data_IF_710698913371
#
_entry.id   IF_710698913371
#
_cell.length_a   1.000
_cell.length_b   1.000
_cell.length_c   1.000
_cell.angle_alpha   90.00
_cell.angle_beta   90.00
_cell.angle_gamma   90.00
#
_symmetry.space_group_name_H-M   'P 1'
#
loop_
_entity.id
_entity.type
_entity.pdbx_description
1 polymer ?
#
# COMPACT_ATOMS: atom_id res chain seq x y z
N UNK A 1 47.18 44.88 -57.33
CA UNK A 1 47.48 45.15 -56.29
C UNK A 1 45.71 44.26 -55.88
N UNK A 2 45.78 43.21 -55.88
CA UNK A 2 44.20 42.70 -55.36
C UNK A 2 44.47 42.45 -54.42
N UNK A 3 43.22 43.06 -53.32
CA UNK A 3 42.81 42.85 -51.98
C UNK A 3 42.01 41.94 -51.98
N UNK A 4 42.17 40.26 -51.49
CA UNK A 4 41.07 39.76 -51.29
C UNK A 4 40.87 39.69 -49.77
N UNK A 5 39.14 39.83 -50.16
CA UNK A 5 38.17 39.38 -48.30
C UNK A 5 37.92 38.46 -48.15
N UNK A 6 38.72 37.62 -47.35
CA UNK A 6 38.05 36.68 -46.49
C UNK A 6 36.64 36.49 -45.76
N UNK A 7 35.81 35.59 -46.05
CA UNK A 7 34.33 35.61 -45.42
C UNK A 7 34.56 34.70 -44.72
N UNK A 8 34.68 34.93 -43.55
CA UNK A 8 34.09 34.13 -42.33
C UNK A 8 32.80 33.67 -42.36
N UNK A 9 32.46 32.33 -42.38
CA UNK A 9 30.95 31.69 -42.44
C UNK A 9 31.18 31.71 -40.93
N UNK A 10 30.09 31.79 -39.99
CA UNK A 10 30.20 31.32 -38.75
C UNK A 10 29.08 30.14 -38.70
N UNK A 11 28.81 29.18 -38.41
CA UNK A 11 28.12 28.13 -38.49
C UNK A 11 27.82 28.00 -36.41
N UNK A 12 26.26 28.29 -36.21
CA UNK A 12 25.73 28.32 -35.12
C UNK A 12 25.12 27.20 -35.24
N UNK A 13 25.75 26.02 -34.50
CA UNK A 13 24.85 25.00 -34.54
C UNK A 13 24.04 24.62 -33.15
N UNK A 14 22.90 25.08 -33.42
CA UNK A 14 21.70 24.95 -32.51
C UNK A 14 21.76 23.32 -32.14
N UNK A 15 22.26 23.30 -30.70
CA UNK A 15 21.76 21.79 -29.96
C UNK A 15 20.34 21.86 -29.76
N UNK A 16 19.66 21.64 -30.21
CA UNK A 16 18.58 20.63 -29.64
C UNK A 16 18.36 20.05 -28.44
N UNK A 17 18.14 20.76 -27.38
CA UNK A 17 18.29 19.95 -25.88
C UNK A 17 16.67 19.36 -26.20
N UNK A 18 16.34 17.98 -26.37
CA UNK A 18 14.84 17.29 -26.70
C UNK A 18 15.06 16.73 -25.38
N UNK A 19 14.11 17.70 -24.53
CA UNK A 19 13.28 17.58 -22.80
C UNK A 19 12.54 16.21 -23.33
N UNK A 20 12.79 15.39 -23.29
CA UNK A 20 12.39 13.33 -23.00
C UNK A 20 11.47 13.78 -22.06
N UNK A 21 10.01 14.50 -22.17
CA UNK A 21 9.04 14.01 -21.02
C UNK A 21 9.24 12.55 -20.67
N UNK A 22 9.42 12.06 -19.72
CA UNK A 22 9.58 10.72 -18.95
C UNK A 22 7.60 10.90 -19.00
N UNK A 23 6.97 9.97 -19.62
CA UNK A 23 6.08 9.47 -19.74
C UNK A 23 5.72 9.14 -18.37
N UNK A 24 4.59 9.16 -17.01
CA UNK A 24 5.00 8.52 -16.21
C UNK A 24 4.25 7.58 -17.00
N UNK A 25 4.64 6.27 -16.24
CA UNK A 25 3.76 4.72 -16.72
C UNK A 25 2.66 4.95 -16.17
N UNK A 26 1.82 4.45 -16.41
CA UNK A 26 0.48 3.86 -15.67
C UNK A 26 0.38 3.01 -15.08
N UNK A 27 0.00 3.20 -13.92
CA UNK A 27 0.11 2.08 -12.42
C UNK A 27 -0.49 1.23 -13.26
N UNK A 28 -0.15 -0.09 -13.03
CA UNK A 28 -0.46 -1.30 -13.00
C UNK A 28 -1.97 -1.43 -12.38
N UNK A 29 -2.77 -1.59 -12.63
CA UNK A 29 -4.39 -1.85 -12.12
C UNK A 29 -3.86 -3.61 -11.49
N UNK A 30 -4.76 -4.01 -10.43
CA UNK A 30 -5.00 -5.25 -10.41
C UNK A 30 -5.65 -6.19 -11.28
N UNK A 31 -4.77 -7.33 -11.68
CA UNK A 31 -5.00 -8.20 -12.71
C UNK A 31 -6.69 -8.74 -12.20
N UNK A 32 -7.55 -9.12 -13.47
CA UNK A 32 -8.77 -9.76 -12.98
C UNK A 32 -8.71 -11.12 -13.29
N UNK A 33 -9.49 -12.04 -13.14
CA UNK A 33 -9.29 -13.31 -13.35
C UNK A 33 -8.49 -14.18 -12.88
N UNK A 34 -7.48 -13.84 -11.88
CA UNK A 34 -7.18 -15.03 -10.86
C UNK A 34 -7.00 -14.88 -9.58
N UNK A 35 -6.64 -15.70 -8.45
CA UNK A 35 -6.41 -15.84 -7.44
C UNK A 35 -5.79 -14.46 -6.78
N UNK A 36 -5.50 -14.45 -5.52
CA UNK A 36 -4.57 -13.70 -4.64
C UNK A 36 -4.51 -14.42 -3.54
N UNK A 37 -2.73 -14.86 -3.09
CA UNK A 37 -2.37 -14.99 -1.54
C UNK A 37 -1.70 -13.91 -0.68
N UNK A 38 -1.88 -13.85 0.41
CA UNK A 38 -2.21 -13.08 1.51
C UNK A 38 -0.51 -13.28 2.63
N UNK A 39 0.69 -13.30 2.10
CA UNK A 39 1.91 -14.08 2.55
C UNK A 39 2.21 -13.11 3.73
N UNK A 40 1.58 -12.10 5.00
CA UNK A 40 2.58 -11.58 5.57
C UNK A 40 3.32 -12.71 6.83
N UNK A 41 3.30 -13.92 7.37
CA UNK A 41 3.68 -14.64 7.92
C UNK A 41 5.24 -15.04 7.24
N UNK A 42 5.27 -15.08 5.47
CA UNK A 42 6.28 -15.43 5.09
C UNK A 42 6.09 -16.17 3.90
N UNK A 43 6.90 -15.90 2.91
CA UNK A 43 6.52 -16.85 1.17
C UNK A 43 6.64 -17.71 1.52
N UNK A 44 5.62 -18.74 0.50
CA UNK A 44 5.23 -20.15 0.02
C UNK A 44 5.23 -19.59 -1.40
N UNK A 45 5.30 -21.01 -1.69
CA UNK A 45 5.13 -21.56 -3.61
C UNK A 45 3.78 -21.82 -3.44
N UNK A 46 2.84 -21.06 -4.77
CA UNK A 46 1.47 -21.06 -5.06
C UNK A 46 1.56 -21.35 -6.15
N UNK A 47 0.28 -21.98 -7.01
CA UNK A 47 -0.01 -22.74 -8.20
C UNK A 47 -0.21 -21.41 -9.11
N UNK A 48 -0.24 -21.95 -10.50
CA UNK A 48 -0.15 -20.87 -11.81
C UNK A 48 -1.20 -19.99 -11.64
N UNK A 49 -2.78 -19.99 -10.70
CA UNK A 49 -3.96 -19.27 -10.59
C UNK A 49 -3.70 -17.90 -9.70
N UNK A 50 -2.89 -18.34 -9.13
CA UNK A 50 -2.67 -17.47 -8.07
C UNK A 50 -1.89 -16.47 -8.58
N UNK A 51 -2.32 -15.18 -9.17
CA UNK A 51 -1.52 -13.96 -10.03
C UNK A 51 -1.37 -12.89 -9.29
N UNK A 52 -1.90 -12.90 -7.74
CA UNK A 52 -1.86 -11.45 -6.77
C UNK A 52 -1.06 -12.41 -6.00
N UNK A 53 0.33 -11.87 -5.00
CA UNK A 53 0.97 -12.01 -4.26
C UNK A 53 1.15 -10.59 -3.09
N UNK A 54 0.57 -10.77 -1.69
CA UNK A 54 0.91 -9.58 -1.10
C UNK A 54 1.79 -10.25 -0.05
N UNK A 55 3.00 -9.58 0.26
CA UNK A 55 3.70 -9.59 1.26
C UNK A 55 4.35 -8.71 1.82
N UNK A 56 5.29 -8.73 3.28
CA UNK A 56 5.79 -7.40 3.77
C UNK A 56 6.76 -7.26 2.73
N UNK A 57 6.90 -5.90 3.18
CA UNK A 57 8.00 -4.73 2.65
C UNK A 57 9.64 -5.53 3.00
N UNK A 58 9.67 -6.13 3.59
CA UNK A 58 11.10 -6.86 3.94
C UNK A 58 11.13 -8.56 3.12
N UNK A 59 9.96 -8.88 2.62
CA UNK A 59 10.24 -9.89 1.75
C UNK A 59 10.58 -9.67 0.54
N UNK A 60 11.10 -10.20 -0.38
CA UNK A 60 11.29 -10.09 -1.77
C UNK A 60 9.47 -10.45 -2.55
N UNK A 61 9.63 -10.01 -3.67
CA UNK A 61 8.28 -10.03 -4.42
C UNK A 61 8.76 -11.32 -5.52
N UNK A 62 7.24 -12.01 -5.50
CA UNK A 62 7.18 -13.15 -6.41
C UNK A 62 7.75 -12.87 -7.39
N UNK A 63 8.63 -14.06 -8.26
CA UNK A 63 8.83 -13.82 -9.56
C UNK A 63 7.18 -14.02 -10.69
N UNK A 64 7.25 -13.66 -11.74
CA UNK A 64 6.06 -13.30 -12.53
C UNK A 64 4.67 -13.40 -12.14
N UNK A 65 4.50 -12.53 -10.51
CA UNK A 65 3.13 -12.42 -9.96
C UNK A 65 3.21 -10.59 -10.13
N UNK A 66 1.99 -10.07 -9.78
CA UNK A 66 1.48 -9.03 -9.39
C UNK A 66 1.70 -8.84 -7.98
N UNK A 67 2.54 -7.98 -7.23
CA UNK A 67 3.53 -7.91 -5.91
C UNK A 67 2.71 -6.76 -5.55
N UNK A 68 2.11 -7.08 -3.86
CA UNK A 68 1.57 -6.15 -3.25
C UNK A 68 2.39 -6.02 -1.96
N UNK A 69 2.94 -4.73 -2.06
CA UNK A 69 3.88 -4.36 -1.15
C UNK A 69 3.26 -4.11 0.39
N UNK A 70 2.97 -4.93 1.33
CA UNK A 70 2.58 -4.78 2.76
C UNK A 70 3.25 -3.67 3.47
N UNK A 71 2.79 -2.59 3.94
CA UNK A 71 3.55 -1.74 4.96
C UNK A 71 2.54 -0.85 6.19
N UNK A 72 2.99 -1.53 7.30
CA UNK A 72 2.36 -0.70 7.98
C UNK A 72 2.68 0.65 8.33
N UNK A 73 1.79 1.95 7.75
CA UNK A 73 1.66 2.77 7.58
C UNK A 73 1.45 3.53 8.88
N UNK A 74 0.68 3.09 9.56
CA UNK A 74 0.10 3.78 10.77
C UNK A 74 0.22 3.11 12.24
N UNK A 75 0.80 2.29 11.88
CA UNK A 75 1.77 1.78 13.46
C UNK A 75 2.69 0.97 13.30
N UNK A 76 3.39 0.72 14.12
CA UNK A 76 4.80 -0.09 14.73
C UNK A 76 4.46 -1.48 14.12
N UNK A 77 5.30 -2.32 13.30
CA UNK A 77 5.30 -3.88 13.50
C UNK A 77 6.27 -4.12 14.56
N UNK A 78 5.87 -5.59 15.47
CA UNK A 78 6.49 -5.57 16.78
C UNK A 78 8.09 -5.86 16.47
N UNK A 79 8.40 -6.28 15.40
CA UNK A 79 10.17 -6.17 15.12
C UNK A 79 10.49 -5.22 15.10
N UNK A 80 10.01 -3.87 14.48
CA UNK A 80 10.42 -2.22 14.54
C UNK A 80 10.31 -1.37 16.27
N UNK A 81 9.73 -2.20 16.96
CA UNK A 81 10.09 -1.51 18.08
C UNK A 81 11.13 -0.66 19.02
N UNK A 82 12.16 -1.30 18.57
CA UNK A 82 13.62 -0.88 18.62
C UNK A 82 13.75 0.74 17.67
N UNK A 83 13.52 0.58 16.28
CA UNK A 83 13.55 1.47 15.20
C UNK A 83 12.41 2.89 16.06
N UNK A 84 11.55 2.81 16.42
CA UNK A 84 10.32 3.81 16.76
C UNK A 84 10.96 4.07 18.04
N UNK A 85 11.02 3.26 19.38
CA UNK A 85 11.50 3.55 20.06
C UNK A 85 12.48 4.69 20.61
N UNK A 86 13.50 4.78 18.94
CA UNK A 86 14.66 5.79 18.97
C UNK A 86 13.82 7.42 18.42
N UNK A 87 12.83 6.96 17.87
CA UNK A 87 11.90 8.05 17.32
C UNK A 87 10.62 8.59 18.65
N UNK A 88 10.55 8.86 20.05
CA UNK A 88 9.66 8.43 20.70
C UNK A 88 8.76 9.36 20.38
N UNK A 89 9.34 11.17 20.05
CA UNK A 89 8.53 12.34 19.27
C UNK A 89 7.63 11.79 18.19
N UNK A 90 7.48 10.69 17.36
CA UNK A 90 6.49 10.71 16.30
C UNK A 90 5.75 9.24 16.93
N UNK A 91 5.84 8.95 18.12
CA UNK A 91 5.12 7.75 18.36
C UNK A 91 3.51 8.62 19.45
N UNK A 92 2.51 8.28 19.30
CA UNK A 92 1.28 8.99 20.02
C UNK A 92 1.35 8.34 21.71
N UNK A 93 1.18 9.36 22.40
CA UNK A 93 1.44 9.19 23.61
C UNK A 93 0.22 9.66 24.22
N UNK A 94 -0.25 9.10 25.13
CA UNK A 94 -1.39 9.11 26.45
C UNK A 94 -0.63 9.30 27.61
N UNK A 95 -0.70 10.53 28.54
CA UNK A 95 -0.03 10.43 29.53
C UNK A 95 1.70 10.63 29.76
N UNK A 96 2.11 10.47 28.29
CA UNK A 96 3.64 10.66 28.44
C UNK A 96 3.94 9.37 27.90
N UNK A 97 2.81 7.97 28.18
CA UNK A 97 3.64 6.70 27.94
C UNK A 97 3.15 6.45 26.17
N UNK A 98 4.10 5.93 25.56
CA UNK A 98 3.16 5.32 23.91
C UNK A 98 1.87 4.43 24.29
N UNK A 99 1.06 4.93 22.82
CA UNK A 99 -0.51 4.32 22.87
C UNK A 99 0.05 2.90 22.29
N UNK A 100 -0.40 2.01 22.07
CA UNK A 100 -0.31 0.36 22.22
C UNK A 100 -1.69 0.39 21.60
N UNK A 101 -1.80 -0.49 20.40
CA UNK A 101 -3.02 -1.58 20.05
C UNK A 101 -1.91 -2.80 20.79
N UNK A 102 -3.19 -2.72 21.90
CA UNK A 102 -2.95 -4.57 22.19
C UNK A 102 -3.58 -5.38 21.92
N UNK A 103 -4.06 -5.71 20.73
CA UNK A 103 -4.51 -6.80 19.87
C UNK A 103 -2.98 -7.17 18.98
N UNK A 104 -2.22 -6.17 19.03
CA UNK A 104 -0.66 -6.55 17.95
C UNK A 104 0.10 -6.23 18.58
N UNK A 105 -0.12 -5.11 19.96
CA UNK A 105 1.27 -5.03 20.32
C UNK A 105 2.14 -3.96 19.78
N UNK A 106 1.40 -3.21 18.79
CA UNK A 106 1.64 -2.67 17.94
C UNK A 106 1.79 -0.88 18.65
N UNK A 107 2.76 -0.02 18.93
CA UNK A 107 2.59 1.31 19.01
C UNK A 107 2.04 2.03 18.16
N UNK A 108 1.27 3.66 18.08
CA UNK A 108 0.33 3.92 17.43
C UNK A 108 1.30 5.33 17.08
N UNK A 109 1.27 5.31 15.58
CA UNK A 109 1.87 6.85 15.16
C UNK A 109 1.06 8.07 15.06
N UNK A 110 2.12 8.86 15.71
CA UNK A 110 1.20 10.04 16.22
C UNK A 110 0.74 10.93 15.00
N UNK A 111 0.07 11.07 14.44
CA UNK A 111 -0.72 11.84 13.22
C UNK A 111 -1.31 13.65 13.82
N UNK A 112 -1.50 13.97 14.64
CA UNK A 112 -2.07 15.09 15.26
C UNK A 112 -1.37 16.26 14.27
N UNK A 113 0.04 16.60 14.64
CA UNK A 113 0.03 17.17 13.44
C UNK A 113 0.89 17.74 12.06
N UNK A 114 0.91 18.40 11.40
CA UNK A 114 1.10 18.74 9.90
C UNK A 114 2.59 18.14 9.98
N UNK A 115 2.91 18.68 10.93
CA UNK A 115 4.79 18.38 11.27
C UNK A 115 5.38 16.74 11.32
N UNK A 116 4.38 16.43 12.24
CA UNK A 116 5.10 14.78 12.68
C UNK A 116 4.34 14.25 11.38
N UNK A 117 3.41 14.24 10.75
CA UNK A 117 2.68 13.56 9.53
C UNK A 117 4.05 13.46 8.27
N UNK A 118 4.23 14.99 7.93
CA UNK A 118 5.63 15.19 7.23
C UNK A 118 6.43 14.30 7.84
N UNK A 119 7.07 13.90 8.90
CA UNK A 119 8.52 13.37 9.25
C UNK A 119 7.90 11.96 9.52
N UNK A 120 7.07 10.99 9.69
CA UNK A 120 6.39 10.44 9.02
C UNK A 120 6.71 9.64 7.60
N UNK A 121 6.07 10.48 6.97
CA UNK A 121 6.41 10.01 5.38
C UNK A 121 7.67 10.26 4.91
N UNK A 122 8.50 11.29 5.30
CA UNK A 122 9.67 11.22 5.35
C UNK A 122 10.19 8.99 5.53
N UNK A 123 10.02 9.23 6.81
CA UNK A 123 10.34 7.56 6.74
C UNK A 123 9.43 6.21 6.11
N UNK A 124 8.33 6.79 5.76
CA UNK A 124 7.44 5.36 5.52
C UNK A 124 7.53 5.79 3.83
N UNK A 125 7.77 6.57 3.61
CA UNK A 125 7.98 6.75 1.89
C UNK A 125 9.67 6.38 1.39
N UNK A 126 10.22 6.56 2.19
CA UNK A 126 11.61 5.59 1.83
C UNK A 126 11.24 3.73 1.52
N UNK A 127 10.71 3.29 2.50
CA UNK A 127 9.62 1.85 2.60
C UNK A 127 9.22 1.54 0.98
N UNK A 128 8.42 2.85 0.95
CA UNK A 128 7.72 2.55 -0.70
C UNK A 128 8.45 2.70 -1.49
N UNK A 129 9.99 3.61 -2.01
CA UNK A 129 10.76 3.74 -2.75
C UNK A 129 11.67 2.19 -2.46
N UNK A 130 11.94 1.76 -1.54
CA UNK A 130 12.29 0.55 -1.21
C UNK A 130 11.56 -0.68 -2.22
N UNK A 131 10.04 -1.01 -1.95
CA UNK A 131 9.19 -1.98 -2.81
C UNK A 131 9.85 -1.55 -4.05
N UNK A 132 9.02 -0.09 -4.48
CA UNK A 132 9.60 0.31 -5.94
C UNK A 132 10.49 -0.30 -6.60
N UNK A 133 11.82 -0.17 -5.66
CA UNK A 133 13.58 -0.57 -6.36
C UNK A 133 13.45 -2.36 -6.64
N UNK A 134 12.44 -2.74 -5.26
CA UNK A 134 12.51 -4.14 -5.38
C UNK A 134 11.31 -4.94 -6.61
N UNK A 135 10.51 -4.07 -6.84
CA UNK A 135 9.60 -4.89 -8.33
C UNK A 135 8.71 -5.27 -7.78
N UNK A 136 8.32 -4.22 -6.55
CA UNK A 136 6.58 -4.23 -6.45
C UNK A 136 5.85 -3.95 -7.61
N UNK A 137 4.73 -4.10 -7.66
CA UNK A 137 3.53 -3.14 -8.44
C UNK A 137 2.74 -2.12 -8.11
N UNK A 138 2.83 -2.67 -6.66
CA UNK A 138 1.39 -2.03 -5.74
C UNK A 138 2.07 -1.86 -4.19
N UNK A 139 1.48 -1.06 -3.43
CA UNK A 139 1.91 -1.24 -1.76
C UNK A 139 0.29 -0.81 -1.03
N UNK A 140 0.12 -1.94 -0.16
CA UNK A 140 -0.97 -1.79 0.91
C UNK A 140 -0.29 -0.61 1.64
N UNK A 141 -1.39 -0.07 2.61
CA UNK A 141 -1.42 0.86 3.78
C UNK A 141 -2.23 0.07 4.63
N UNK A 142 -1.42 -0.68 5.69
CA UNK A 142 -2.38 -1.01 7.06
C UNK A 142 -2.44 -0.04 8.13
N UNK A 143 -3.53 -0.37 8.88
CA UNK A 143 -3.90 0.20 10.23
C UNK A 143 -4.14 1.73 9.92
N UNK A 144 -5.00 2.22 8.68
CA UNK A 144 -5.60 3.39 8.68
C UNK A 144 -6.43 3.84 9.45
N UNK A 145 -7.42 3.05 9.95
CA UNK A 145 -8.45 3.22 10.89
C UNK A 145 -7.83 3.05 12.76
N UNK A 146 -6.37 3.11 12.67
CA UNK A 146 -5.41 3.47 13.62
C UNK A 146 -6.38 4.59 14.59
N UNK A 147 -6.69 6.06 14.06
CA UNK A 147 -7.17 6.42 15.03
C UNK A 147 -8.61 5.43 15.98
N UNK A 148 -8.94 4.90 15.56
CA UNK A 148 -10.02 4.24 16.57
C UNK A 148 -9.69 3.85 17.90
N UNK A 149 -8.26 3.14 17.70
CA UNK A 149 -7.85 2.65 19.22
C UNK A 149 -6.57 3.71 19.65
N UNK A 150 -6.48 4.86 19.62
CA UNK A 150 -6.18 5.82 19.58
C UNK A 150 -6.57 6.60 21.31
N UNK A 151 -7.04 6.01 21.99
CA UNK A 151 -7.89 6.38 22.99
C UNK A 151 -8.52 8.14 22.65
N UNK A 152 -8.86 8.26 21.87
CA UNK A 152 -9.38 9.44 21.20
C UNK A 152 -8.74 10.63 21.14
N UNK A 153 -7.36 10.71 21.18
CA UNK A 153 -6.74 11.31 21.07
C UNK A 153 -6.20 11.91 19.20
N UNK A 154 -6.67 10.82 18.18
CA UNK A 154 -6.59 11.09 17.11
C UNK A 154 -7.66 11.15 16.32
N UNK A 155 -8.36 11.36 14.95
CA UNK A 155 -9.17 11.52 14.78
C UNK A 155 -9.23 11.16 13.15
N UNK A 156 -10.01 10.49 12.68
CA UNK A 156 -9.89 10.21 11.19
C UNK A 156 -9.65 10.91 10.36
N UNK A 157 -10.01 12.51 10.17
CA UNK A 157 -9.36 13.70 9.38
C UNK A 157 -7.71 13.41 9.29
N UNK A 158 -7.01 13.09 10.62
CA UNK A 158 -5.54 13.57 10.80
C UNK A 158 -4.66 12.50 10.20
N UNK A 159 -5.49 10.84 9.90
CA UNK A 159 -4.83 9.81 9.20
C UNK A 159 -5.31 9.91 8.04
N UNK A 160 -6.35 10.42 7.33
CA UNK A 160 -6.40 10.51 5.78
C UNK A 160 -5.64 11.56 5.67
N UNK A 161 -5.35 12.93 5.94
CA UNK A 161 -4.16 13.79 5.86
C UNK A 161 -2.94 12.84 5.64
N UNK A 162 -2.28 12.08 6.29
CA UNK A 162 -0.83 11.42 6.35
C UNK A 162 -1.24 10.46 5.27
N UNK A 163 -2.15 9.67 4.89
CA UNK A 163 -2.90 8.82 4.07
C UNK A 163 -2.63 9.55 2.55
N UNK A 164 -2.88 10.62 2.25
CA UNK A 164 -2.57 11.22 1.37
C UNK A 164 -1.18 11.05 0.84
N UNK A 165 -0.32 11.87 2.14
CA UNK A 165 0.87 11.68 1.68
C UNK A 165 1.90 10.38 1.27
N UNK A 166 1.37 9.57 1.90
CA UNK A 166 1.63 8.36 1.29
C UNK A 166 1.53 7.76 -0.20
N UNK A 167 -0.42 8.32 -0.23
CA UNK A 167 -0.78 8.39 -1.54
C UNK A 167 -0.02 8.48 -2.77
N UNK A 168 0.04 9.85 -2.49
CA UNK A 168 1.11 10.83 -3.37
C UNK A 168 2.53 10.66 -3.42
N UNK A 169 3.07 9.64 -2.73
CA UNK A 169 4.79 9.67 -2.25
C UNK A 169 4.49 7.79 -3.49
N UNK A 170 3.44 6.92 -3.67
CA UNK A 170 3.45 5.92 -4.07
C UNK A 170 3.36 6.19 -5.71
N UNK A 171 2.92 6.69 -5.90
CA UNK A 171 2.09 7.28 -7.25
C UNK A 171 3.67 7.70 -8.06
N UNK A 172 4.03 8.72 -7.07
CA UNK A 172 5.77 8.93 -7.47
C UNK A 172 6.19 7.97 -8.17
N UNK A 173 6.39 6.93 -7.08
CA UNK A 173 7.35 5.89 -7.35
C UNK A 173 6.55 4.77 -8.20
N UNK A 174 5.63 5.57 -9.19
CA UNK A 174 5.03 4.46 -10.05
C UNK A 174 3.96 3.27 -9.48
N UNK A 175 3.80 3.27 -8.57
CA UNK A 175 3.34 1.98 -7.84
C UNK A 175 1.80 2.20 -7.67
N UNK A 176 0.75 1.57 -7.54
CA UNK A 176 -0.93 1.53 -7.34
C UNK A 176 -0.46 1.70 -5.55
N UNK A 177 -1.27 2.64 -4.97
CA UNK A 177 -1.64 2.47 -2.97
C UNK A 177 -3.24 2.03 -3.05
N UNK A 178 -2.90 1.02 -1.78
CA UNK A 178 -4.16 0.47 -1.92
C UNK A 178 -4.15 0.89 -0.72
N UNK A 179 -5.83 1.16 -0.16
CA UNK A 179 -6.48 1.15 1.21
C UNK A 179 -6.77 -0.55 1.70
N UNK A 180 -6.01 -0.67 2.79
CA UNK A 180 -6.31 -1.40 3.86
C UNK A 180 -7.54 -1.23 4.97
N UNK A 181 -8.54 -1.79 4.32
CA UNK A 181 -10.07 -2.00 5.27
C UNK A 181 -10.41 -0.46 5.61
N UNK A 182 -10.78 -0.11 6.54
CA UNK A 182 -11.54 1.10 6.37
C UNK A 182 -13.30 1.64 5.82
N UNK A 183 -14.06 0.32 5.70
CA UNK A 183 -15.07 0.19 4.43
C UNK A 183 -15.76 1.35 5.02
N UNK A 184 -15.85 2.12 5.84
CA UNK A 184 -16.74 3.58 5.77
C UNK A 184 -16.76 4.79 5.19
N UNK A 185 -15.35 4.60 4.41
CA UNK A 185 -14.41 5.35 3.33
C UNK A 185 -14.42 5.21 1.68
N UNK A 186 -14.73 5.83 0.95
CA UNK A 186 -14.23 5.99 -0.31
C UNK A 186 -13.04 6.58 0.02
N UNK A 187 -11.89 5.74 -0.45
CA UNK A 187 -10.47 5.51 -0.21
C UNK A 187 -10.08 6.42 -2.02
N UNK A 188 -10.82 6.29 -2.93
CA UNK A 188 -10.89 7.07 -3.99
C UNK A 188 -10.51 8.45 -4.21
N UNK A 189 -11.32 9.22 -2.88
CA UNK A 189 -11.06 10.33 -2.97
C UNK A 189 -9.68 10.77 -2.29
N UNK A 190 -9.11 10.12 -2.02
CA UNK A 190 -7.65 10.31 -1.79
C UNK A 190 -6.52 10.00 -2.75
N UNK A 191 -7.05 9.24 -3.50
CA UNK A 191 -6.63 8.89 -4.50
C UNK A 191 -5.66 7.01 -4.10
N UNK A 192 -6.17 6.36 -3.79
CA UNK A 192 -6.04 4.52 -3.76
C UNK A 192 -6.87 4.33 -4.81
N UNK A 193 -5.49 3.25 -5.53
CA UNK A 193 -6.28 2.66 -6.51
C UNK A 193 -7.15 1.32 -6.42
N UNK A 194 -6.72 0.76 -5.24
CA UNK A 194 -7.54 -0.52 -4.93
C UNK A 194 -7.67 -0.52 -3.58
N UNK A 195 -8.84 -1.83 -3.08
CA UNK A 195 -8.82 -2.18 -1.59
C UNK A 195 -8.35 -3.62 -1.41
N UNK A 196 -7.88 -3.62 0.30
CA UNK A 196 -7.54 -5.01 0.28
C UNK A 196 -8.57 -4.89 1.97
N UNK A 197 -9.50 -5.97 1.57
CA UNK A 197 -10.49 -5.94 3.30
C UNK A 197 -9.96 -6.93 3.53
N UNK A 198 -10.43 -7.26 5.01
CA UNK A 198 -9.94 -8.73 5.58
C UNK A 198 -11.47 -8.57 6.72
N UNK A 199 -11.98 -9.69 6.04
CA UNK A 199 -13.05 -10.29 7.16
C UNK A 199 -14.11 -9.43 6.50
N UNK A 200 -14.53 -8.74 5.35
CA UNK A 200 -15.36 -7.69 4.93
C UNK A 200 -16.77 -9.07 4.93
N UNK A 201 -17.02 -10.25 4.23
CA UNK A 201 -18.05 -10.49 4.76
C UNK A 201 -18.44 -11.37 6.58
N UNK A 202 -17.44 -11.22 7.06
CA UNK A 202 -18.14 -11.26 8.77
C UNK A 202 -18.45 -10.39 8.81
N UNK A 203 -18.45 -9.00 8.50
CA UNK A 203 -18.76 -8.23 8.93
C UNK A 203 -19.66 -6.92 7.68
N UNK A 204 -19.89 -7.90 7.09
CA UNK A 204 -21.39 -7.28 5.63
C UNK A 204 -20.95 -6.16 4.79
N UNK A 205 -19.71 -5.93 4.56
CA UNK A 205 -18.99 -4.88 4.36
C UNK A 205 -17.91 -5.05 3.07
N UNK A 206 -18.28 -5.62 2.42
CA UNK A 206 -17.85 -6.21 0.98
C UNK A 206 -18.24 -5.13 -0.14
N UNK A 207 -19.40 -5.28 0.00
CA UNK A 207 -20.51 -4.33 -1.32
C UNK A 207 -19.94 -2.27 -0.75
N UNK A 208 -19.46 -2.03 0.39
CA UNK A 208 -18.56 -1.02 0.19
C UNK A 208 -17.53 -0.67 -0.02
N UNK A 209 -16.72 -2.11 -0.13
CA UNK A 209 -15.46 -1.61 -1.00
C UNK A 209 -15.43 -1.31 -2.35
N UNK A 210 -16.72 -2.96 -2.86
CA UNK A 210 -17.08 -2.80 -4.70
C UNK A 210 -17.76 -1.83 -4.78
N UNK A 211 -18.44 -0.75 -4.00
CA UNK A 211 -19.03 0.38 -4.89
C UNK A 211 -17.63 1.30 -5.15
N UNK A 212 -17.03 1.30 -3.86
CA UNK A 212 -15.73 2.52 -4.32
C UNK A 212 -14.75 2.03 -5.45
N UNK A 213 -14.26 0.73 -5.29
CA UNK A 213 -12.81 0.36 -6.48
C UNK A 213 -13.46 -0.09 -7.10
N UNK A 214 -15.02 -0.69 -7.58
CA UNK A 214 -15.29 -1.95 -8.56
C UNK A 214 -14.65 -3.39 -8.21
N UNK A 215 -13.97 -3.72 -9.54
CA UNK A 215 -12.75 -5.07 -9.41
C UNK A 215 -12.03 -4.96 -8.72
N UNK A 216 -11.53 -3.92 -8.39
CA UNK A 216 -10.20 -3.31 -7.54
C UNK A 216 -10.31 -3.83 -6.02
N UNK A 217 -10.36 -5.04 -5.70
CA UNK A 217 -10.91 -5.43 -4.38
C UNK A 217 -10.27 -6.28 -4.04
N UNK A 218 -9.06 -6.77 -3.70
CA UNK A 218 -8.91 -7.89 -2.97
C UNK A 218 -9.41 -8.43 -1.47
N UNK A 219 -9.97 -9.95 -1.33
CA UNK A 219 -10.85 -10.11 0.01
C UNK A 219 -10.00 -11.16 0.45
N UNK A 220 -10.06 -11.03 1.96
CA UNK A 220 -9.37 -11.51 2.95
C UNK A 220 -10.20 -12.53 3.72
N UNK A 221 -10.56 -13.57 3.79
CA UNK A 221 -11.49 -14.42 4.84
C UNK A 221 -10.64 -15.43 5.15
N UNK A 222 -11.01 -15.32 7.00
CA UNK A 222 -10.35 -16.24 7.74
C UNK A 222 -11.21 -17.09 8.47
N UNK A 223 -12.80 -17.00 8.10
CA UNK A 223 -13.91 -17.92 8.32
C UNK A 223 -14.43 -18.79 7.11
N UNK A 224 -14.23 -20.24 7.26
CA UNK A 224 -15.44 -20.92 6.17
C UNK A 224 -16.55 -20.17 5.90
N UNK A 225 -17.39 -20.17 6.69
CA UNK A 225 -19.05 -19.29 6.37
C UNK A 225 -18.64 -18.39 5.46
N UNK A 226 -18.01 -17.37 6.43
CA UNK A 226 -18.01 -16.06 5.46
C UNK A 226 -16.62 -16.02 4.05
N UNK A 227 -16.05 -16.86 3.99
CA UNK A 227 -15.30 -17.12 2.71
C UNK A 227 -16.07 -17.74 1.89
N UNK A 228 -17.40 -18.59 1.75
CA UNK A 228 -17.93 -19.33 0.72
C UNK A 228 -19.32 -18.35 0.82
N UNK A 229 -19.44 -17.48 1.77
CA UNK A 229 -20.26 -16.39 1.32
C UNK A 229 -19.83 -15.05 0.32
N UNK A 230 -18.75 -14.50 0.52
CA UNK A 230 -18.06 -13.92 -0.21
C UNK A 230 -17.67 -14.65 -1.64
N UNK A 231 -17.09 -16.03 -1.81
CA UNK A 231 -17.28 -16.52 -3.27
C UNK A 231 -18.74 -16.57 -3.60
N UNK A 232 -19.59 -16.26 -3.28
CA UNK A 232 -20.90 -16.74 -3.65
C UNK A 232 -21.38 -15.43 -4.66
N UNK A 233 -20.96 -14.23 -3.72
CA UNK A 233 -21.30 -12.65 -3.88
C UNK A 233 -20.28 -12.52 -5.41
N UNK A 234 -18.76 -12.56 -5.02
CA UNK A 234 -17.79 -11.81 -5.79
C UNK A 234 -16.93 -12.60 -6.52
N UNK A 235 -17.23 -13.68 -5.92
CA UNK A 235 -16.07 -14.78 -6.75
C UNK A 235 -15.65 -14.63 -8.16
N UNK A 236 -16.68 -14.59 -8.96
CA UNK A 236 -16.92 -14.32 -10.54
C UNK A 236 -15.82 -13.07 -10.78
N UNK A 237 -15.78 -12.07 -10.28
CA UNK A 237 -15.24 -11.11 -10.75
C UNK A 237 -14.02 -10.51 -9.33
N UNK A 238 -13.64 -11.18 -8.35
CA UNK A 238 -13.00 -10.58 -7.17
C UNK A 238 -11.90 -11.42 -7.10
N UNK A 239 -10.55 -11.07 -6.86
CA UNK A 239 -9.70 -12.22 -5.89
C UNK A 239 -10.29 -12.22 -4.72
N UNK A 240 -10.50 -13.59 -4.05
CA UNK A 240 -10.85 -13.67 -2.58
C UNK A 240 -9.94 -15.14 -2.19
N UNK A 241 -9.24 -14.94 -1.50
CA UNK A 241 -8.56 -16.13 -0.51
C UNK A 241 -9.35 -16.25 1.16
N UNK A 242 -8.94 -17.59 1.35
CA UNK A 242 -9.47 -17.93 2.98
C UNK A 242 -8.05 -18.02 3.36
N UNK A 243 -7.74 -17.50 4.24
CA UNK A 243 -6.33 -17.90 5.13
C UNK A 243 -6.58 -17.96 6.44
N UNK A 244 -5.77 -18.94 7.22
CA UNK A 244 -5.52 -18.29 8.56
C UNK A 244 -5.27 -17.40 9.37
N UNK A 245 -5.39 -16.64 10.42
CA UNK A 245 -4.51 -15.40 10.72
C UNK A 245 -3.54 -15.16 11.18
N UNK A 246 -2.61 -15.84 11.13
CA UNK A 246 -1.28 -16.10 11.36
C UNK A 246 -0.89 -16.07 10.32
N UNK A 247 -1.13 -16.32 9.34
CA UNK A 247 -0.47 -15.87 7.72
C UNK A 247 0.44 -16.81 7.44
N UNK A 248 0.35 -17.87 8.25
CA UNK A 248 1.30 -19.17 8.00
C UNK A 248 1.72 -19.57 6.48
N UNK A 249 3.28 -19.44 6.36
CA UNK A 249 3.89 -20.62 5.38
C UNK A 249 2.91 -21.32 4.53
N UNK A 250 2.86 -22.28 6.02
CA UNK A 250 2.83 -23.38 5.74
C UNK A 250 0.97 -24.15 5.42
N UNK A 251 0.14 -22.91 5.94
CA UNK A 251 -1.33 -22.92 5.82
C UNK A 251 -1.35 -23.30 4.48
N UNK A 252 -2.54 -24.20 3.92
CA UNK A 252 -3.06 -24.18 2.39
C UNK A 252 -4.57 -22.92 2.30
N UNK A 253 -4.10 -21.92 1.39
CA UNK A 253 -5.16 -21.18 1.03
C UNK A 253 -6.21 -21.85 0.35
N UNK A 254 -7.30 -21.29 0.70
CA UNK A 254 -8.71 -21.81 -0.62
C UNK A 254 -8.52 -20.36 -1.14
N UNK A 255 -8.97 -20.78 -2.16
CA UNK A 255 -9.74 -19.65 -3.34
C UNK A 255 -11.05 -19.75 -3.99
N UNK A 256 -11.59 -19.05 -4.42
CA UNK A 256 -13.33 -19.48 -5.13
C UNK A 256 -13.02 -19.72 -6.54
#
# INVERSE_FOLDING_TARGET
MIRLRALVVLLCSVLLLGSGAVAASAREPLPSGTDVDYQLGGAAVRPGTVGIIARDRTAAPAAGRYNICYVNGFQSQPNEKKFWLKRQSLLLKDHGKPVVDENWGEFILDLRTPAKRQRLAVIVGRWIDRCAADGFQAVEFDNLDSFTRSHRLMKRPQALAFARLLVKRTHRAGLAAGQKNLAGYDGTAIGFDFAVSESCAQYDECGRYVKNFGDQVVMVEYRDVDFARACRQYGATHAIVRRDLALRPSYQPRYC
#
